data_IF_141039253205
#
_entry.id   IF_141039253205
#
_cell.length_a   1.000
_cell.length_b   1.000
_cell.length_c   1.000
_cell.angle_alpha   90.00
_cell.angle_beta   90.00
_cell.angle_gamma   90.00
#
_symmetry.space_group_name_H-M   'P 1'
#
loop_
_entity.id
_entity.type
_entity.pdbx_description
1 polymer ?
#
# COMPACT_ATOMS: atom_id res chain seq x y z
N UNK A 1 -5.95 -15.51 -7.60
CA UNK A 1 -5.80 -14.78 -6.93
C UNK A 1 -4.36 -13.91 -6.76
N UNK A 2 -4.47 -12.72 -7.61
CA UNK A 2 -3.58 -11.56 -8.55
C UNK A 2 -2.50 -11.45 -7.30
N UNK A 3 -1.27 -12.08 -7.17
CA UNK A 3 -0.33 -11.50 -5.92
C UNK A 3 1.09 -12.01 -6.26
N UNK A 4 1.02 -11.97 -7.88
CA UNK A 4 2.46 -12.13 -8.55
C UNK A 4 3.10 -10.75 -7.98
N UNK A 5 2.86 -10.18 -7.89
CA UNK A 5 3.32 -8.37 -7.54
C UNK A 5 4.33 -8.66 -6.27
N UNK A 6 3.64 -9.85 -5.10
CA UNK A 6 3.97 -9.74 -4.07
C UNK A 6 6.00 -10.58 -4.04
N UNK A 7 5.56 -10.87 -5.04
CA UNK A 7 7.05 -12.12 -5.40
C UNK A 7 8.19 -11.62 -5.93
N UNK A 8 7.80 -10.37 -6.52
CA UNK A 8 9.08 -9.60 -6.88
C UNK A 8 9.67 -8.56 -6.32
N UNK A 9 8.98 -8.28 -4.81
CA UNK A 9 9.93 -7.64 -3.77
C UNK A 9 9.36 -6.45 -4.02
N UNK A 10 8.58 -5.81 -4.99
CA UNK A 10 8.61 -4.32 -5.47
C UNK A 10 7.06 -4.15 -6.14
N UNK A 11 6.35 -3.29 -5.51
CA UNK A 11 5.13 -2.99 -5.75
C UNK A 11 4.91 -1.34 -6.55
N UNK A 12 4.58 -0.28 -7.45
CA UNK A 12 4.72 0.97 -7.95
C UNK A 12 2.85 1.20 -8.37
N UNK A 13 2.91 2.39 -8.18
CA UNK A 13 1.05 2.61 -8.68
C UNK A 13 1.39 4.31 -8.56
N UNK A 14 0.94 4.76 -9.73
CA UNK A 14 0.41 6.42 -10.17
C UNK A 14 -0.89 6.69 -9.39
N UNK A 15 -1.66 6.95 -8.54
CA UNK A 15 -2.85 6.82 -8.33
C UNK A 15 -3.21 8.42 -8.73
N UNK A 16 -4.62 8.42 -8.95
CA UNK A 16 -5.29 9.64 -9.54
C UNK A 16 -6.75 9.44 -9.56
N UNK A 17 -7.31 8.26 -8.37
CA UNK A 17 -8.73 8.05 -8.07
C UNK A 17 -9.04 7.73 -6.38
N UNK A 18 -10.12 7.82 -6.46
CA UNK A 18 -10.46 7.03 -5.00
C UNK A 18 -10.75 5.40 -5.04
N UNK A 19 -10.76 4.81 -4.22
CA UNK A 19 -10.84 3.66 -4.17
C UNK A 19 -10.10 2.53 -5.06
N UNK A 20 -8.68 3.09 -5.39
CA UNK A 20 -7.62 2.48 -5.69
C UNK A 20 -6.29 2.16 -4.89
N UNK A 21 -5.24 1.20 -5.12
CA UNK A 21 -4.46 0.72 -4.31
C UNK A 21 -3.29 0.35 -5.35
N UNK A 22 -2.10 0.16 -4.66
CA UNK A 22 -1.21 -0.59 -5.46
C UNK A 22 -1.74 -1.95 -5.30
N UNK A 23 -0.58 -2.81 -5.75
CA UNK A 23 -0.90 -4.34 -5.76
C UNK A 23 -0.41 -4.88 -4.51
N UNK A 24 -0.61 -5.95 -3.93
CA UNK A 24 -0.18 -6.46 -2.73
C UNK A 24 0.84 -6.79 -2.77
N UNK A 25 1.65 -6.82 -1.91
CA UNK A 25 3.22 -7.31 -1.77
C UNK A 25 3.53 -7.92 -0.68
N UNK A 26 3.79 -9.29 -0.54
CA UNK A 26 4.53 -10.03 0.62
C UNK A 26 5.91 -8.99 1.27
N UNK A 27 5.75 -9.35 2.80
CA UNK A 27 6.65 -8.74 3.64
C UNK A 27 6.87 -9.49 5.20
N UNK A 28 8.07 -9.87 4.47
CA UNK A 28 8.30 -11.51 6.06
C UNK A 28 9.50 -10.42 6.86
N UNK A 29 9.99 -9.15 6.74
CA UNK A 29 10.46 -8.06 7.62
C UNK A 29 9.77 -6.76 7.42
N UNK A 30 10.85 -5.98 7.38
CA UNK A 30 11.07 -4.55 6.75
C UNK A 30 10.64 -4.28 5.24
N UNK A 31 10.07 -3.70 5.00
CA UNK A 31 9.61 -2.90 3.76
C UNK A 31 9.87 -1.45 3.58
N UNK A 32 10.22 -0.85 2.39
CA UNK A 32 10.18 0.62 2.61
C UNK A 32 8.73 0.57 1.52
N UNK A 33 7.88 1.81 2.11
CA UNK A 33 7.09 2.99 1.62
C UNK A 33 7.55 4.40 1.29
N UNK A 34 7.89 4.40 -0.12
CA UNK A 34 7.83 5.47 -0.29
C UNK A 34 6.34 6.58 -1.64
N UNK A 35 5.96 7.57 -0.69
CA UNK A 35 4.79 8.52 -1.39
C UNK A 35 5.36 9.93 -1.63
N UNK A 36 5.43 9.83 -3.26
CA UNK A 36 5.93 11.18 -3.58
C UNK A 36 4.47 11.82 -4.84
N UNK A 37 4.68 13.15 -5.19
CA UNK A 37 3.88 13.81 -6.33
C UNK A 37 3.20 14.63 -5.36
N UNK A 38 2.14 15.45 -6.11
CA UNK A 38 1.56 16.24 -5.45
C UNK A 38 -0.08 15.77 -5.26
N UNK A 39 -0.70 15.41 -4.09
CA UNK A 39 -2.34 14.98 -4.38
C UNK A 39 -2.38 15.53 -3.06
N UNK A 40 -3.70 16.02 -2.54
CA UNK A 40 -5.02 16.32 -1.53
C UNK A 40 -5.64 14.74 -1.58
N UNK A 41 -5.51 13.90 -0.56
CA UNK A 41 -6.12 13.26 0.29
C UNK A 41 -5.69 12.43 1.12
N UNK A 42 -6.16 11.70 1.42
CA UNK A 42 -5.83 10.59 2.81
C UNK A 42 -4.85 9.04 2.13
N UNK A 43 -3.92 8.89 2.24
CA UNK A 43 -3.24 7.56 1.62
C UNK A 43 -3.42 6.70 3.59
N UNK A 44 -3.81 5.19 2.73
CA UNK A 44 -4.36 4.24 3.38
C UNK A 44 -3.30 3.33 3.51
N UNK A 45 -2.30 2.93 4.53
CA UNK A 45 -1.66 1.47 3.94
C UNK A 45 -2.94 0.47 4.69
N UNK A 46 -2.99 -0.54 4.25
CA UNK A 46 -3.61 -1.97 4.69
C UNK A 46 -2.58 -3.04 4.94
N UNK A 47 -2.81 -3.86 5.40
CA UNK A 47 -1.98 -5.25 5.65
C UNK A 47 -3.46 -6.09 5.86
N UNK A 48 -2.70 -7.66 5.28
CA UNK A 48 -3.50 -8.78 5.34
C UNK A 48 -2.70 -9.72 4.92
N UNK A 49 -3.52 -11.04 6.20
CA UNK A 49 -2.71 -12.48 6.23
C UNK A 49 -3.12 -13.34 4.92
N UNK A 50 -4.39 -13.32 4.75
CA UNK A 50 -5.16 -13.93 3.45
C UNK A 50 -4.58 -13.77 2.60
N UNK A 51 -3.81 -14.79 1.96
CA UNK A 51 -3.21 -14.68 0.80
C UNK A 51 -3.66 -15.12 -0.28
N UNK A 52 -4.95 -15.70 -0.14
CA UNK A 52 -5.90 -15.94 -1.14
C UNK A 52 -6.98 -14.91 -1.25
N UNK A 53 -7.05 -14.62 -0.77
CA UNK A 53 -8.37 -13.49 -0.84
C UNK A 53 -8.03 -12.31 0.55
N UNK A 54 -6.94 -11.46 0.13
CA UNK A 54 -6.12 -10.31 1.09
C UNK A 54 -7.16 -8.76 0.78
N UNK A 55 -8.17 -8.70 -0.26
CA UNK A 55 -8.94 -7.31 -0.47
C UNK A 55 -10.18 -8.03 1.03
N UNK A 56 -10.40 -8.90 1.21
CA UNK A 56 -11.49 -9.39 1.84
C UNK A 56 -10.59 -9.40 3.19
N UNK A 57 -9.74 -9.21 3.34
CA UNK A 57 -8.77 -9.16 5.02
C UNK A 57 -8.14 -7.94 5.07
N UNK A 58 -8.28 -7.13 4.59
CA UNK A 58 -7.60 -5.84 4.33
C UNK A 58 -8.05 -4.94 5.99
N UNK A 59 -7.01 -4.48 6.71
CA UNK A 59 -6.62 -3.79 7.82
C UNK A 59 -5.89 -2.77 7.33
N UNK A 60 -6.52 -1.77 8.07
CA UNK A 60 -6.10 -0.02 8.09
C UNK A 60 -5.08 -0.54 8.95
N UNK A 61 -3.87 0.10 8.66
CA UNK A 61 -2.78 0.27 9.83
C UNK A 61 -1.93 1.40 10.04
N UNK A 62 -1.81 2.02 9.33
CA UNK A 62 -1.34 3.53 8.71
C UNK A 62 -2.33 4.20 7.71
N UNK A 63 -1.84 6.05 8.18
CA UNK A 63 -2.49 6.68 7.09
C UNK A 63 -0.99 7.87 6.82
N UNK A 64 -1.66 8.69 5.81
CA UNK A 64 -0.59 9.76 5.37
C UNK A 64 -1.18 10.33 4.59
N UNK A 65 -1.24 11.89 4.49
CA UNK A 65 -1.68 13.04 4.39
C UNK A 65 -1.15 14.06 3.00
N UNK A 66 0.43 13.64 3.43
CA UNK A 66 1.73 13.84 2.68
C UNK A 66 2.60 13.00 1.85
N UNK A 67 3.75 13.31 0.90
CA UNK A 67 4.84 12.65 0.64
C UNK A 67 5.60 12.35 1.87
N UNK A 68 6.11 11.17 2.16
CA UNK A 68 6.90 10.71 2.72
C UNK A 68 7.81 9.53 2.40
N UNK A 69 9.02 9.46 2.95
CA UNK A 69 9.66 8.10 2.74
C UNK A 69 9.74 7.62 3.99
N UNK A 70 9.25 6.28 4.52
CA UNK A 70 9.40 5.62 5.72
C UNK A 70 8.87 4.69 5.31
N UNK A 71 9.01 3.29 6.37
CA UNK A 71 9.91 2.06 6.54
C UNK A 71 8.30 1.29 7.48
N UNK A 72 8.25 -0.40 7.30
CA UNK A 72 7.50 -0.61 8.36
C UNK A 72 8.24 -2.24 8.81
N UNK A 73 7.53 -2.91 9.22
CA UNK A 73 8.22 -3.90 10.04
C UNK A 73 7.12 -4.83 10.00
N UNK A 74 7.25 -6.51 9.62
CA UNK A 74 6.12 -7.23 9.80
C UNK A 74 6.65 -8.06 10.62
N UNK A 75 6.04 -8.62 11.83
CA UNK A 75 7.02 -9.08 12.81
C UNK A 75 6.04 -10.75 13.07
N UNK A 76 5.24 -11.01 12.30
CA UNK A 76 4.49 -12.63 12.20
C UNK A 76 5.20 -13.37 11.63
N UNK A 77 5.92 -12.69 10.47
CA UNK A 77 6.83 -13.71 10.07
C UNK A 77 6.28 -13.64 8.22
N UNK A 78 5.00 -13.30 8.09
CA UNK A 78 4.64 -13.10 6.77
C UNK A 78 3.06 -12.20 6.52
N UNK A 79 2.96 -11.44 5.90
CA UNK A 79 1.99 -11.09 5.76
C UNK A 79 1.82 -9.90 3.99
N UNK A 80 0.43 -9.47 3.77
CA UNK A 80 0.70 -8.69 2.75
C UNK A 80 -0.03 -7.40 2.86
N UNK A 81 0.66 -6.39 2.16
CA UNK A 81 0.97 -4.97 2.38
C UNK A 81 0.07 -4.30 1.08
N UNK A 82 -0.67 -3.33 1.19
CA UNK A 82 -0.53 -2.10 -0.09
C UNK A 82 -1.26 -0.97 0.37
N UNK A 83 -0.92 0.26 -0.17
CA UNK A 83 -1.39 1.63 0.06
C UNK A 83 -2.10 2.06 -1.31
N UNK A 84 -3.09 2.85 -0.70
CA UNK A 84 -3.81 3.70 -1.58
C UNK A 84 -4.56 4.95 -0.81
N UNK A 85 -5.53 5.39 -1.61
CA UNK A 85 -6.83 5.74 -1.30
C UNK A 85 -8.45 4.79 -1.39
N UNK A 86 -8.63 4.92 0.09
CA UNK A 86 -9.79 4.43 0.11
C UNK A 86 -10.73 5.08 -0.30
N UNK A 87 -11.98 4.92 -0.61
CA UNK A 87 -13.65 5.72 -1.11
C UNK A 87 -13.66 6.90 -0.43
N UNK A 88 -13.78 7.72 -1.13
CA UNK A 88 -13.80 8.88 -0.59
C UNK A 88 -12.52 9.81 0.16
N UNK A 89 -11.51 8.82 -0.18
CA UNK A 89 -10.21 9.64 0.20
C UNK A 89 -9.77 10.44 -0.49
N UNK A 90 -9.95 10.60 -1.17
CA UNK A 90 -9.03 11.15 -2.89
C UNK A 90 -10.08 12.23 -3.10
N UNK A 91 -9.05 13.79 -3.22
CA UNK A 91 -9.84 14.71 -3.70
C UNK A 91 -9.04 15.37 -5.19
N UNK A 92 -7.91 15.09 -5.49
CA UNK A 92 -7.05 15.55 -6.19
C UNK A 92 -5.69 15.19 -6.33
N UNK A 93 -4.91 15.19 -7.66
CA UNK A 93 -3.48 15.10 -8.11
C UNK A 93 -3.02 13.62 -8.04
N UNK A 94 -1.81 13.19 -8.28
CA UNK A 94 -1.29 12.33 -8.30
C UNK A 94 0.00 11.94 -7.49
N UNK A 95 -0.43 10.72 -6.81
CA UNK A 95 0.60 9.92 -5.54
C UNK A 95 0.82 8.49 -6.27
N UNK A 96 2.40 9.27 -6.07
CA UNK A 96 2.63 8.07 -7.15
C UNK A 96 3.72 7.05 -5.37
N UNK A 97 3.46 5.78 -5.61
CA UNK A 97 3.65 4.90 -4.32
C UNK A 97 4.39 3.94 -4.80
N UNK A 98 5.59 3.56 -3.96
CA UNK A 98 6.45 2.69 -4.00
C UNK A 98 6.75 1.75 -2.63
N UNK A 99 6.31 0.16 -2.46
CA UNK A 99 6.66 -0.26 -1.41
C UNK A 99 7.40 -1.49 -1.92
N UNK A 100 8.61 -1.69 -1.07
CA UNK A 100 9.65 -2.44 -1.43
C UNK A 100 10.61 -3.34 -0.62
N UNK A 101 10.71 -4.91 -0.25
CA UNK A 101 11.18 -5.15 0.66
C UNK A 101 12.97 -5.28 0.45
#
# INVERSE_FOLDING_TARGET
>A
MAVLSKDTGLVTAALTAENTFTDWIYSTKEFNLSISGTFVGTITVQRAFDTASPDADARDVDTFTAPIETYGFEPSGVALYRAGFKTGEYTSGTANIRIGR
#
